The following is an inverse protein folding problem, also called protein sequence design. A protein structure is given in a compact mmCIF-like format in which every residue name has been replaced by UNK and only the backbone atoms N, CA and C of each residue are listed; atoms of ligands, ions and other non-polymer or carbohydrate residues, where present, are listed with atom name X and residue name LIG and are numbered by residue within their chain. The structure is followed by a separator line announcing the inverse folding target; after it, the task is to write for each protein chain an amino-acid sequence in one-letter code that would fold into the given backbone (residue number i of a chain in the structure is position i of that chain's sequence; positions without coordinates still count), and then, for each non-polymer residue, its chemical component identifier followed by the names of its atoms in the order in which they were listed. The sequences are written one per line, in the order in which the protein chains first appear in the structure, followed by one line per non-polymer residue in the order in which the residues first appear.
data_IF_954406840829
#
_entry.id   IF_954406840829
#
_cell.length_a   1.000
_cell.length_b   1.000
_cell.length_c   1.000
_cell.angle_alpha   90.00
_cell.angle_beta   90.00
_cell.angle_gamma   90.00
#
_symmetry.space_group_name_H-M   'P 1'
#
loop_
_entity.id
_entity.type
_entity.pdbx_description
1 polymer ?
#
# COMPACT_ATOMS: atom_id res chain seq x y z
N UNK A 1 16.48 12.17 0.74
CA UNK A 1 15.73 11.68 1.66
C UNK A 1 15.36 12.16 3.01
N UNK A 2 16.28 12.65 3.92
CA UNK A 2 16.20 13.06 4.86
C UNK A 2 14.84 13.99 5.10
N UNK A 3 15.20 15.41 4.30
CA UNK A 3 14.19 16.24 3.91
C UNK A 3 12.82 15.78 3.90
N UNK A 4 12.44 14.96 3.26
CA UNK A 4 11.43 14.56 2.81
C UNK A 4 10.79 13.68 3.84
N UNK A 5 11.54 12.91 4.42
CA UNK A 5 10.78 12.08 5.63
C UNK A 5 10.62 13.20 7.06
N UNK A 6 11.30 14.17 6.93
CA UNK A 6 11.19 15.26 7.98
C UNK A 6 9.99 16.39 7.57
N UNK A 7 9.50 16.32 6.02
CA UNK A 7 8.05 17.07 5.44
C UNK A 7 6.82 15.92 6.12
N UNK A 8 7.05 14.86 6.02
CA UNK A 8 5.78 14.18 6.19
C UNK A 8 5.94 13.77 7.36
N UNK A 9 6.67 13.79 8.64
CA UNK A 9 6.64 13.68 9.65
C UNK A 9 5.88 14.58 10.62
N UNK A 10 6.56 16.30 9.94
CA UNK A 10 5.66 17.36 10.48
C UNK A 10 4.22 17.24 9.76
N UNK A 11 3.97 17.09 8.53
CA UNK A 11 2.62 16.98 8.39
C UNK A 11 1.84 16.25 8.46
N UNK A 12 1.92 14.83 9.12
CA UNK A 12 1.21 13.96 9.75
C UNK A 12 1.07 14.66 11.43
N UNK A 13 2.27 15.07 12.09
CA UNK A 13 2.12 15.82 13.52
C UNK A 13 1.33 16.95 13.77
N UNK A 14 1.26 17.93 12.59
CA UNK A 14 0.41 18.84 12.30
C UNK A 14 -1.08 18.65 12.32
N UNK A 15 -1.29 17.56 11.11
CA UNK A 15 -2.78 17.30 11.51
C UNK A 15 -3.51 16.25 12.27
N UNK A 16 -2.09 15.68 13.03
CA UNK A 16 -2.70 15.10 14.44
C UNK A 16 -3.33 15.97 15.80
N UNK A 17 -2.54 17.60 15.62
CA UNK A 17 -2.67 18.52 16.87
C UNK A 17 -3.65 19.31 16.21
N UNK A 18 -4.31 19.50 15.30
CA UNK A 18 -5.57 20.14 15.00
C UNK A 18 -6.90 20.46 15.69
N UNK A 19 -6.73 18.91 15.87
CA UNK A 19 -8.93 18.74 16.21
C UNK A 19 -8.57 18.21 17.78
N UNK A 20 -9.51 19.58 18.16
CA UNK A 20 -9.83 19.88 19.75
C UNK A 20 -10.76 18.32 19.96
N UNK A 21 -9.96 17.47 20.72
CA UNK A 21 -10.44 16.29 21.34
C UNK A 21 -11.92 16.65 22.63
N UNK A 22 -13.32 16.45 22.04
CA UNK A 22 -14.33 15.89 23.13
C UNK A 22 -13.99 14.05 23.40
N UNK A 23 -12.91 14.17 24.31
CA UNK A 23 -12.22 12.68 24.41
C UNK A 23 -13.87 11.51 25.28
N UNK A 24 -14.49 10.87 24.38
CA UNK A 24 -14.87 9.98 24.98
C UNK A 24 -15.42 8.39 24.41
N UNK A 25 -15.98 9.01 22.73
CA UNK A 25 -16.20 7.96 22.26
C UNK A 25 -15.18 7.75 20.83
N UNK A 26 -15.35 6.56 20.77
CA UNK A 26 -14.65 6.45 19.38
C UNK A 26 -14.91 6.93 18.41
N UNK A 27 -14.36 7.40 17.38
CA UNK A 27 -14.23 8.46 16.19
C UNK A 27 -15.35 7.26 15.15
N UNK A 28 -14.84 6.29 15.39
CA UNK A 28 -15.57 4.96 14.64
C UNK A 28 -17.50 5.05 14.62
N UNK A 29 -17.32 5.57 15.89
CA UNK A 29 -18.96 4.79 16.33
C UNK A 29 -19.61 6.19 16.33
N UNK A 30 -18.58 7.27 15.80
CA UNK A 30 -19.88 9.24 15.86
C UNK A 30 -20.44 8.67 14.49
N UNK A 31 -21.75 9.08 14.50
CA UNK A 31 -22.38 9.23 13.32
C UNK A 31 -22.22 10.13 12.46
N UNK A 32 -21.90 10.50 11.52
CA UNK A 32 -21.28 11.63 10.30
C UNK A 32 -20.04 11.71 9.85
N UNK A 33 -19.76 12.10 9.22
CA UNK A 33 -18.54 12.31 8.04
C UNK A 33 -16.99 11.73 9.05
N UNK A 34 -16.56 10.72 8.52
CA UNK A 34 -15.09 10.67 8.88
C UNK A 34 -14.27 10.34 8.23
N UNK A 35 -12.91 10.18 8.62
CA UNK A 35 -11.75 9.81 7.64
C UNK A 35 -10.62 9.27 8.47
N UNK A 36 -9.55 8.56 7.80
CA UNK A 36 -8.59 7.86 8.24
C UNK A 36 -7.08 8.75 7.75
N UNK A 37 -5.99 8.55 8.17
CA UNK A 37 -4.92 8.70 7.32
C UNK A 37 -3.98 7.58 7.72
N UNK A 38 -3.34 7.00 6.95
CA UNK A 38 -2.92 5.93 7.18
C UNK A 38 -0.96 5.64 6.94
N UNK A 39 -0.12 5.21 7.94
CA UNK A 39 1.05 5.30 7.05
C UNK A 39 1.08 3.01 7.32
N UNK A 40 1.63 2.50 6.48
CA UNK A 40 2.58 0.70 6.33
C UNK A 40 3.23 0.47 6.03
N UNK A 41 3.25 -1.04 5.98
CA UNK A 41 4.50 -1.80 5.63
C UNK A 41 3.70 -2.65 4.50
N UNK A 42 4.10 -3.52 3.13
CA UNK A 42 3.97 -4.06 3.00
C UNK A 42 5.03 -4.92 3.15
N UNK A 43 4.89 -6.58 3.55
CA UNK A 43 6.03 -7.68 3.62
C UNK A 43 5.95 -8.28 2.54
N UNK A 44 7.37 -7.89 1.51
CA UNK A 44 7.22 -8.69 0.59
C UNK A 44 8.69 -8.96 0.26
N UNK A 45 9.39 -9.39 -0.70
CA UNK A 45 10.78 -9.83 -0.54
C UNK A 45 11.55 -8.38 -0.76
N UNK A 46 11.12 -7.14 -1.09
CA UNK A 46 11.46 -5.91 -1.17
C UNK A 46 9.98 -5.13 -0.79
N UNK A 47 9.85 -4.96 0.58
CA UNK A 47 9.25 -4.04 1.88
C UNK A 47 9.62 -2.77 0.63
N UNK A 48 7.73 -2.68 0.48
CA UNK A 48 7.09 -1.63 0.16
C UNK A 48 6.18 0.06 1.49
N UNK A 49 6.73 0.93 1.73
CA UNK A 49 5.68 2.17 2.10
C UNK A 49 4.83 1.86 1.26
N UNK A 50 3.26 2.34 2.05
CA UNK A 50 2.30 2.79 1.97
C UNK A 50 1.64 4.06 2.82
N UNK A 51 1.09 4.89 2.20
CA UNK A 51 0.30 5.94 3.04
C UNK A 51 -0.66 5.87 2.16
N UNK A 52 -1.92 6.20 2.70
CA UNK A 52 -3.50 6.22 2.72
C UNK A 52 -4.43 7.23 3.29
N UNK A 53 -5.00 7.48 2.56
CA UNK A 53 -6.31 8.09 3.38
C UNK A 53 -7.76 7.61 2.86
N UNK A 54 -8.88 7.70 3.50
CA UNK A 54 -10.11 7.51 3.80
C UNK A 54 -10.90 8.42 3.72
N UNK A 55 -11.98 9.12 3.28
CA UNK A 55 -13.02 9.66 3.62
C UNK A 55 -14.59 8.67 3.11
N UNK A 56 -15.33 8.90 4.20
CA UNK A 56 -16.35 8.38 4.42
C UNK A 56 -17.19 8.75 5.53
N UNK A 57 -18.34 7.91 5.83
CA UNK A 57 -19.87 8.32 6.73
C UNK A 57 -19.43 6.75 7.61
N UNK A 58 -19.65 7.13 8.86
CA UNK A 58 -20.13 6.27 9.96
C UNK A 58 -21.47 6.00 9.90
N UNK A 59 -22.18 5.17 10.31
CA UNK A 59 -22.81 4.92 10.85
C UNK A 59 -23.72 5.21 12.24
N UNK A 60 -22.60 5.44 13.27
CA UNK A 60 -22.67 5.07 14.87
C UNK A 60 -22.82 3.78 14.98
N UNK A 61 -23.04 2.91 14.60
CA UNK A 61 -23.24 1.59 14.68
C UNK A 61 -21.81 0.26 14.66
N UNK A 62 -21.04 1.11 14.53
CA UNK A 62 -19.92 0.30 14.27
C UNK A 62 -19.79 0.15 12.77
N UNK A 63 -20.04 0.53 11.75
CA UNK A 63 -20.13 0.68 10.30
C UNK A 63 -19.24 1.70 9.71
N UNK A 64 -18.37 1.50 9.30
CA UNK A 64 -18.44 2.33 8.22
C UNK A 64 -18.02 2.31 6.67
N UNK A 65 -18.46 3.21 5.78
CA UNK A 65 -18.09 3.40 4.64
C UNK A 65 -17.55 4.11 3.95
N UNK A 66 -16.19 4.06 3.06
CA UNK A 66 -15.40 5.09 2.53
C UNK A 66 -15.11 5.09 1.47
N UNK A 67 -14.18 5.90 0.37
CA UNK A 67 -13.60 6.06 -0.56
C UNK A 67 -12.11 6.64 -0.52
N UNK A 68 -10.97 5.60 -1.06
CA UNK A 68 -9.88 6.85 -0.83
C UNK A 68 -8.98 6.29 -1.61
N UNK A 69 -7.82 7.21 -1.46
CA UNK A 69 -6.32 7.17 -2.18
C UNK A 69 -5.62 6.54 -1.41
N UNK A 70 -4.50 5.66 -1.84
CA UNK A 70 -3.03 5.37 -1.59
C UNK A 70 -2.15 5.25 -2.36
N UNK A 71 -0.38 5.64 -1.49
CA UNK A 71 0.61 5.76 -2.55
C UNK A 71 1.53 4.64 -1.88
N UNK A 72 1.70 3.91 -2.53
CA UNK A 72 2.78 2.94 -2.20
C UNK A 72 4.26 3.39 -3.15
N UNK A 73 5.19 2.97 -2.34
CA UNK A 73 7.19 2.92 -2.83
C UNK A 73 7.84 1.88 -2.28
N UNK A 74 8.80 1.98 -3.22
CA UNK A 74 9.71 0.64 -2.73
C UNK A 74 10.44 1.29 -1.81
N UNK A 75 10.68 0.41 -0.46
CA UNK A 75 11.63 1.25 0.54
C UNK A 75 13.22 0.95 0.31
N UNK A 76 13.43 -0.36 -0.41
CA UNK A 76 14.95 0.36 -1.15
C UNK A 76 15.07 0.59 -1.91
N UNK A 77 16.40 1.29 -2.36
CA UNK A 77 16.83 1.59 -3.74
C UNK A 77 17.12 0.51 -4.50
N UNK A 78 16.85 0.71 -5.45
CA UNK A 78 17.00 -0.12 -6.78
C UNK A 78 18.64 -0.20 -7.02
N UNK A 79 19.53 -1.43 -6.63
CA UNK A 79 20.66 -1.86 -6.78
C UNK A 79 20.81 -2.22 -7.95
N UNK A 80 21.06 -0.99 -8.91
CA UNK A 80 21.47 -1.28 -10.35
C UNK A 80 22.67 -2.40 -10.79
N UNK A 81 22.58 -4.12 -10.43
CA UNK A 81 23.13 -4.41 -11.20
C UNK A 81 23.20 -4.44 -12.43
N UNK A 82 23.87 -3.84 -12.39
CA UNK A 82 24.58 -3.05 -14.20
C UNK A 82 24.77 -4.81 -14.96
N UNK A 83 24.69 -4.81 -16.27
CA UNK A 83 24.87 -5.67 -16.81
C UNK A 83 25.85 -6.55 -16.63
N UNK A 84 25.69 -7.85 -16.07
CA UNK A 84 27.10 -8.87 -16.29
C UNK A 84 27.99 -8.89 -17.29
N UNK A 85 28.91 -8.41 -16.79
CA UNK A 85 30.21 -7.78 -17.87
C UNK A 85 30.33 -9.45 -18.57
N UNK A 86 29.55 -10.39 -18.92
CA UNK A 86 30.22 -12.03 -19.03
C UNK A 86 31.29 -11.62 -19.90
N UNK A 87 32.31 -12.60 -19.74
CA UNK A 87 33.41 -12.28 -21.05
C UNK A 87 32.74 -13.33 -22.03
N UNK A 88 32.73 -12.45 -23.38
CA UNK A 88 32.72 -13.29 -24.29
C UNK A 88 32.93 -14.86 -24.64
N UNK A 89 32.15 -15.71 -24.15
CA UNK A 89 32.39 -17.14 -24.50
C UNK A 89 32.50 -17.36 -25.94
N UNK A 90 34.02 -17.85 -26.16
CA UNK A 90 34.63 -17.90 -27.57
C UNK A 90 34.20 -19.39 -28.32
N UNK A 91 32.95 -19.56 -29.02
CA UNK A 91 33.27 -21.26 -29.63
C UNK A 91 34.45 -21.48 -30.07
N UNK A 92 34.63 -23.28 -29.97
CA UNK A 92 35.77 -23.85 -30.31
C UNK A 92 36.73 -22.96 -31.75
N UNK A 93 35.53 -22.38 -32.80
CA UNK A 93 36.10 -22.06 -34.05
C UNK A 93 36.38 -20.20 -34.05
N UNK A 94 36.20 -19.81 -32.61
CA UNK A 94 36.99 -18.26 -32.75
C UNK A 94 35.63 -17.41 -33.01
N UNK A 95 34.92 -17.87 -33.12
CA UNK A 95 33.70 -17.21 -33.14
C UNK A 95 33.00 -16.58 -31.82
N UNK A 96 33.06 -14.98 -32.04
CA UNK A 96 32.29 -14.75 -30.66
C UNK A 96 30.69 -15.17 -30.33
N UNK A 97 30.52 -15.74 -29.55
CA UNK A 97 28.89 -16.24 -29.29
C UNK A 97 28.57 -15.14 -27.96
N UNK A 98 27.60 -14.06 -28.87
CA UNK A 98 26.51 -13.02 -28.47
C UNK A 98 25.48 -14.04 -28.12
N UNK A 99 25.39 -14.89 -27.33
CA UNK A 99 23.78 -15.17 -26.21
C UNK A 99 23.45 -13.52 -26.46
N UNK A 100 22.18 -13.14 -26.76
CA UNK A 100 21.39 -12.35 -26.40
C UNK A 100 20.90 -12.34 -24.65
N UNK A 101 21.56 -11.67 -23.97
CA UNK A 101 22.01 -11.44 -22.87
C UNK A 101 20.35 -10.95 -22.60
N UNK A 102 19.31 -12.15 -22.33
CA UNK A 102 18.49 -12.02 -21.84
C UNK A 102 18.21 -11.51 -20.20
N UNK A 103 19.25 -9.52 -19.67
CA UNK A 103 18.58 -9.25 -18.78
C UNK A 103 17.07 -8.88 -18.73
N UNK A 104 16.68 -10.03 -17.95
CA UNK A 104 15.58 -9.49 -17.48
C UNK A 104 15.84 -8.47 -16.49
N UNK A 105 15.53 -7.50 -16.81
CA UNK A 105 15.61 -6.42 -15.70
C UNK A 105 14.47 -6.64 -14.85
N UNK A 106 14.39 -7.25 -13.71
CA UNK A 106 13.30 -7.37 -12.84
C UNK A 106 13.36 -5.96 -12.19
N UNK A 107 12.56 -4.92 -12.67
CA UNK A 107 12.01 -3.62 -12.04
C UNK A 107 11.26 -3.89 -11.21
N UNK A 108 12.33 -4.25 -9.57
CA UNK A 108 11.15 -4.53 -8.75
C UNK A 108 11.47 -3.12 -7.77
N UNK A 109 10.36 -2.17 -7.58
CA UNK A 109 10.27 -0.98 -6.99
C UNK A 109 9.58 0.47 -7.95
N UNK A 110 8.46 0.27 -7.85
CA UNK A 110 8.05 1.39 -9.16
C UNK A 110 7.03 2.09 -7.74
N UNK A 111 6.40 2.72 -8.25
CA UNK A 111 5.76 4.42 -7.68
C UNK A 111 4.12 3.56 -7.66
N UNK A 112 3.10 3.11 -6.60
CA UNK A 112 2.27 3.24 -7.10
C UNK A 112 0.96 4.07 -6.49
N UNK A 113 0.04 4.35 -7.44
CA UNK A 113 -1.37 5.15 -6.88
C UNK A 113 -2.49 4.12 -7.09
N UNK A 114 -3.05 4.40 -6.16
CA UNK A 114 -4.25 3.75 -5.92
C UNK A 114 -5.36 4.61 -5.38
N UNK A 115 -6.59 3.77 -5.72
CA UNK A 115 -8.30 4.52 -5.03
C UNK A 115 -8.64 3.22 -4.95
N UNK A 116 -9.46 3.13 -3.56
CA UNK A 116 -10.06 2.28 -3.20
C UNK A 116 -11.55 2.41 -2.45
N UNK A 117 -12.06 1.62 -2.14
CA UNK A 117 -13.35 1.65 -1.25
C UNK A 117 -13.07 1.10 -0.11
N UNK A 118 -13.58 1.29 1.07
CA UNK A 118 -13.35 0.89 2.55
C UNK A 118 -14.47 0.63 2.85
N UNK A 119 -14.48 -0.93 3.35
CA UNK A 119 -16.12 -1.21 4.66
C UNK A 119 -14.97 -1.78 5.71
N UNK A 120 -15.91 -1.46 6.84
CA UNK A 120 -15.12 -1.56 8.23
C UNK A 120 -16.14 -1.56 9.10
N UNK A 121 -16.12 -2.61 10.13
CA UNK A 121 -17.21 -2.67 11.07
C UNK A 121 -16.20 -2.88 12.40
N UNK A 122 -16.67 -2.28 13.85
CA UNK A 122 -16.53 -1.83 15.05
C UNK A 122 -16.79 -2.96 15.86
N UNK A 123 -16.85 -3.68 16.83
CA UNK A 123 -17.29 -4.38 17.53
C UNK A 123 -17.82 -3.86 18.72
N UNK A 124 -17.38 -3.08 18.89
CA UNK A 124 -17.56 -2.39 20.69
C UNK A 124 -17.38 -0.83 20.66
N UNK A 125 -18.23 0.10 20.76
CA UNK A 125 -18.32 1.42 21.75
C UNK A 125 -17.50 1.73 22.70
N UNK A 126 -16.01 1.37 22.68
CA UNK A 126 -14.90 1.41 23.77
C UNK A 126 -13.45 2.37 23.64
N UNK A 127 -12.67 3.19 24.02
CA UNK A 127 -11.92 3.27 24.04
C UNK A 127 -10.36 2.64 23.41
N UNK A 128 -10.57 1.30 23.46
CA UNK A 128 -10.15 0.13 22.86
C UNK A 128 -10.73 -0.29 22.34
N UNK A 129 -10.91 -0.32 20.84
CA UNK A 129 -12.46 -0.85 19.75
C UNK A 129 -11.73 -1.99 18.64
N UNK A 130 -11.42 -2.79 18.68
CA UNK A 130 -11.38 -4.12 17.66
C UNK A 130 -11.86 -3.94 16.44
N UNK A 131 -11.67 -4.09 15.23
CA UNK A 131 -12.50 -3.36 14.05
C UNK A 131 -11.67 -4.58 12.90
N UNK A 132 -12.92 -4.87 12.48
CA UNK A 132 -12.53 -5.69 10.54
C UNK A 132 -12.44 -4.45 9.79
N UNK A 133 -11.52 -4.98 8.52
CA UNK A 133 -11.72 -3.48 7.54
C UNK A 133 -11.44 -4.31 6.39
N UNK A 134 -12.28 -4.33 4.80
CA UNK A 134 -11.84 -4.69 3.91
C UNK A 134 -11.44 -3.37 2.58
N UNK A 135 -10.75 -3.01 1.92
CA UNK A 135 -10.42 -2.35 0.77
C UNK A 135 -10.24 -3.05 -0.09
N UNK A 136 -10.69 -2.45 -1.37
CA UNK A 136 -10.89 -3.11 -2.34
C UNK A 136 -10.76 -1.66 -3.59
N UNK A 137 -10.09 -2.13 -4.44
CA UNK A 137 -9.69 -1.10 -5.34
C UNK A 137 -8.45 -0.90 -6.88
N UNK A 138 -8.17 -0.53 -7.00
CA UNK A 138 -6.98 -0.09 -8.19
C UNK A 138 -6.17 0.37 -8.16
N UNK A 139 -4.75 0.15 -8.62
CA UNK A 139 -3.64 0.45 -8.56
C UNK A 139 -3.06 1.03 -10.14
N UNK A 140 -2.15 1.54 -10.48
CA UNK A 140 -1.63 1.83 -11.49
C UNK A 140 -0.31 2.32 -10.58
N UNK A 141 0.64 1.24 -11.61
CA UNK A 141 1.60 1.27 -11.57
C UNK A 141 2.27 2.64 -12.67
N UNK A 142 3.31 3.41 -12.13
CA UNK A 142 3.39 4.88 -12.69
C UNK A 142 5.06 4.11 -13.99
N UNK A 143 5.55 3.18 -13.49
CA UNK A 143 7.05 3.26 -13.88
C UNK A 143 6.59 2.08 -15.38
N UNK A 144 5.85 1.01 -15.01
CA UNK A 144 5.23 -0.11 -15.79
C UNK A 144 3.99 0.56 -16.59
N UNK A 145 3.38 1.85 -16.16
CA UNK A 145 2.26 2.05 -16.85
C UNK A 145 1.21 0.81 -16.81
N UNK A 146 0.77 0.31 -15.63
CA UNK A 146 0.22 -1.00 -15.66
C UNK A 146 -1.31 -0.92 -15.01
N UNK A 147 -2.30 -0.99 -15.00
CA UNK A 147 -3.27 -1.07 -13.85
C UNK A 147 -3.15 -2.71 -13.63
N UNK A 148 -3.65 -2.54 -12.08
CA UNK A 148 -3.81 -3.94 -11.18
C UNK A 148 -4.83 -3.77 -10.42
N UNK A 149 -5.84 -4.82 -9.92
CA UNK A 149 -6.63 -4.56 -8.83
C UNK A 149 -6.44 -5.35 -7.66
N UNK A 150 -6.63 -5.16 -6.47
CA UNK A 150 -6.33 -5.42 -5.26
C UNK A 150 -7.82 -5.54 -4.24
N UNK A 151 -7.39 -6.55 -3.57
CA UNK A 151 -8.26 -6.71 -2.19
C UNK A 151 -7.51 -6.88 -0.95
N UNK A 152 -7.67 -6.41 -0.13
CA UNK A 152 -7.03 -6.32 1.27
C UNK A 152 -8.00 -6.02 3.21
N UNK A 153 -8.58 -7.58 2.67
CA UNK A 153 -8.88 -7.95 3.89
C UNK A 153 -7.95 -7.59 5.21
N UNK A 154 -8.24 -6.77 6.54
CA UNK A 154 -7.36 -6.62 7.96
C UNK A 154 -8.51 -6.80 9.30
N UNK A 155 -7.66 -7.18 10.13
CA UNK A 155 -8.28 -6.66 11.56
C UNK A 155 -7.44 -5.84 11.84
N UNK A 156 -8.27 -5.34 13.18
CA UNK A 156 -7.25 -4.23 14.02
C UNK A 156 -7.89 -3.48 15.27
N UNK A 157 -7.25 -2.95 15.61
CA UNK A 157 -7.23 -2.31 17.09
C UNK A 157 -7.25 -0.95 16.59
N UNK A 158 -8.58 -0.09 17.41
CA UNK A 158 -8.40 1.28 17.61
C UNK A 158 -8.07 1.67 18.91
N UNK A 159 -7.35 2.51 19.42
CA UNK A 159 -7.74 3.16 20.81
C UNK A 159 -7.64 4.64 20.46
N UNK A 160 -8.42 5.10 20.82
CA UNK A 160 -9.55 6.36 20.88
C UNK A 160 -9.06 7.22 19.57
N UNK A 161 -8.10 7.64 19.10
CA UNK A 161 -8.35 8.22 17.52
C UNK A 161 -6.90 7.39 16.90
N UNK A 162 -5.78 6.32 17.44
CA UNK A 162 -5.37 6.09 16.81
C UNK A 162 -5.40 4.29 16.72
N UNK A 163 -5.05 4.20 15.34
CA UNK A 163 -5.76 2.28 15.13
C UNK A 163 -4.25 1.83 14.34
N UNK A 164 -4.20 0.40 14.58
CA UNK A 164 -3.12 -0.69 14.41
C UNK A 164 -3.83 -1.37 13.90
N UNK A 165 -3.76 -1.85 12.57
CA UNK A 165 -4.00 -3.05 12.06
C UNK A 165 -3.14 -3.75 11.23
N UNK A 166 -3.40 -5.52 10.71
CA UNK A 166 -2.93 -6.01 10.04
C UNK A 166 -3.52 -6.70 8.95
N UNK A 167 -3.14 -7.14 7.89
CA UNK A 167 -3.97 -7.92 7.17
C UNK A 167 -3.44 -8.69 6.19
N UNK A 168 -4.05 -8.85 4.92
CA UNK A 168 -3.41 -9.65 3.74
C UNK A 168 -3.63 -8.78 2.30
N UNK A 169 -2.82 -7.92 1.68
CA UNK A 169 -3.12 -7.58 0.36
C UNK A 169 -2.98 -8.13 -0.63
N UNK A 170 -4.20 -8.47 -1.27
CA UNK A 170 -3.94 -9.38 -2.42
C UNK A 170 -4.31 -8.84 -3.93
N UNK A 171 -3.29 -8.59 -4.41
CA UNK A 171 -3.27 -7.98 -6.01
C UNK A 171 -3.43 -9.14 -7.16
N UNK A 172 -4.32 -8.25 -8.49
CA UNK A 172 -4.59 -9.16 -9.24
C UNK A 172 -4.25 -8.33 -10.67
N UNK A 173 -3.48 -9.37 -11.15
CA UNK A 173 -2.74 -9.26 -12.43
C UNK A 173 -3.06 -7.58 -12.89
N UNK A 174 -1.10 -7.09 -12.95
CA UNK A 174 -1.17 -6.52 -14.06
C UNK A 174 -1.41 -6.09 -15.69
N UNK A 175 -1.93 -5.25 -16.24
CA UNK A 175 -2.05 -5.65 -17.83
C UNK A 175 -0.98 -4.64 -17.87
N UNK A 176 0.13 -5.14 -18.65
CA UNK A 176 1.11 -3.85 -19.26
C UNK A 176 0.43 -4.17 -21.05
N UNK A 177 0.48 -2.76 -20.87
CA UNK A 177 -0.20 -1.60 -22.47
C UNK A 177 0.79 -2.89 -23.85
N UNK A 178 1.62 -3.58 -23.60
CA UNK A 178 2.61 -4.08 -24.78
C UNK A 178 2.23 -5.81 -24.91
N UNK A 179 2.03 -6.83 -23.66
CA UNK A 179 1.47 -7.98 -24.10
C UNK A 179 0.15 -8.37 -23.62
N UNK A 180 -0.09 -9.20 -24.57
CA UNK A 180 -1.76 -9.56 -24.68
C UNK A 180 -1.59 -11.04 -24.07
N UNK A 181 -0.63 -11.49 -23.51
CA UNK A 181 -0.68 -12.73 -22.21
C UNK A 181 -1.32 -12.30 -20.74
N UNK A 182 -2.15 -12.17 -20.62
CA UNK A 182 -3.22 -12.74 -19.64
C UNK A 182 -2.63 -13.89 -18.71
N UNK A 183 -1.88 -13.62 -17.73
CA UNK A 183 -1.99 -14.68 -16.53
C UNK A 183 -1.99 -13.84 -15.42
N UNK A 184 -3.16 -14.39 -14.66
CA UNK A 184 -3.63 -13.32 -13.13
C UNK A 184 -2.17 -14.39 -12.41
N UNK A 185 -1.29 -13.04 -12.29
CA UNK A 185 -0.43 -12.80 -11.86
C UNK A 185 -1.14 -12.68 -9.96
N UNK A 186 -1.60 -13.59 -9.10
CA UNK A 186 -2.16 -13.13 -7.68
C UNK A 186 -1.35 -12.99 -6.75
N UNK A 187 -0.22 -11.91 -6.07
CA UNK A 187 0.34 -11.97 -5.27
C UNK A 187 -0.33 -11.66 -3.95
N UNK A 188 0.33 -12.34 -3.17
CA UNK A 188 -0.04 -12.43 -1.50
C UNK A 188 0.74 -11.33 -0.86
N UNK A 189 0.54 -10.10 -0.23
CA UNK A 189 1.06 -9.39 0.17
C UNK A 189 0.68 -9.21 1.90
N UNK A 190 1.42 -9.80 3.43
CA UNK A 190 1.22 -9.33 4.47
C UNK A 190 1.07 -7.87 4.93
N UNK A 191 0.72 -7.10 5.59
CA UNK A 191 0.60 -5.78 5.52
C UNK A 191 0.58 -5.36 7.35
N UNK A 192 1.38 -4.34 7.88
CA UNK A 192 0.78 -3.78 9.21
C UNK A 192 0.53 -2.31 8.52
N UNK A 193 -0.39 -1.67 9.41
CA UNK A 193 -0.69 -0.07 9.63
C UNK A 193 -0.74 0.35 10.25
N UNK A 194 -0.37 1.78 10.67
CA UNK A 194 -0.60 2.38 11.71
C UNK A 194 -1.52 3.39 11.50
N UNK A 195 -2.25 3.79 12.12
CA UNK A 195 -3.39 5.22 11.28
C UNK A 195 -3.84 5.86 12.53
N UNK A 196 -4.50 7.62 12.16
CA UNK A 196 -5.12 8.02 12.43
C UNK A 196 -6.58 8.16 12.15
N UNK A 197 -7.56 8.19 13.18
CA UNK A 197 -8.84 8.32 12.72
C UNK A 197 -9.47 10.21 12.81
N UNK A 198 -10.35 10.76 12.22
CA UNK A 198 -10.64 12.19 12.30
C UNK A 198 -12.33 12.27 11.81
#
# INVERSE_FOLDING_TARGET
MKRILTIITVAVLTLAGSVKSKAQESPIFRKGYSGNAELGVLAKEYPYGTLSTTQGYSFGNGWFIGGGASFQSGLYPRMYAGPEKRDPALNPDGTVVTSPSSSSEQYEGGFLLGTHFDARYAFRDKRFTPFLEVKAGVTYDLHLEALGSFIEPSVGVAYGRFALSAGLNTHFGQKRKTQCIIMPDVKFMPHITVGVHF
#
